data_IF_933230374599
#
_entry.id   IF_933230374599
#
_cell.length_a   1.000
_cell.length_b   1.000
_cell.length_c   1.000
_cell.angle_alpha   90.00
_cell.angle_beta   90.00
_cell.angle_gamma   90.00
#
_symmetry.space_group_name_H-M   'P 1'
#
loop_
_entity.id
_entity.type
_entity.pdbx_description
1 polymer ?
#
# COMPACT_ATOMS: atom_id res chain seq x y z
N UNK A 1 10.85 22.40 8.05
CA UNK A 1 9.39 21.91 7.87
C UNK A 1 9.60 20.30 7.95
N UNK A 2 9.04 19.66 9.27
CA UNK A 2 8.76 18.26 9.30
C UNK A 2 7.54 18.26 8.62
N UNK A 3 7.21 17.46 8.00
CA UNK A 3 5.90 16.87 7.16
C UNK A 3 5.84 15.19 7.63
N UNK A 4 4.77 15.30 8.33
CA UNK A 4 4.17 13.70 8.91
C UNK A 4 2.94 13.60 8.32
N UNK A 5 3.18 12.85 7.54
CA UNK A 5 2.00 11.91 6.47
C UNK A 5 1.01 10.80 7.83
N UNK A 6 0.00 11.45 7.70
CA UNK A 6 -0.62 10.03 7.80
C UNK A 6 -1.50 8.96 7.29
N UNK A 7 -1.08 8.04 7.57
CA UNK A 7 -1.21 6.87 6.30
C UNK A 7 -2.15 6.14 6.73
N UNK A 8 -2.94 5.18 6.18
CA UNK A 8 -4.08 4.15 6.20
C UNK A 8 -3.20 3.39 5.49
N UNK A 9 -3.11 1.91 5.87
CA UNK A 9 -2.24 0.88 5.13
C UNK A 9 -3.96 -0.42 4.61
N UNK A 10 -4.36 -0.56 3.57
CA UNK A 10 -5.40 -1.26 3.56
C UNK A 10 -4.88 -2.82 1.77
N UNK A 11 -5.32 -3.13 1.65
CA UNK A 11 -5.19 -4.40 0.99
C UNK A 11 -6.54 -4.98 0.39
N UNK A 12 -6.29 -4.51 -1.68
CA UNK A 12 -7.16 -4.73 -2.79
C UNK A 12 -7.13 -5.84 -3.02
N UNK A 13 -8.14 -6.70 -3.57
CA UNK A 13 -8.23 -7.58 -4.65
C UNK A 13 -8.96 -7.64 -5.73
N UNK A 14 -8.59 -7.91 -7.06
CA UNK A 14 -9.24 -7.71 -8.20
C UNK A 14 -8.70 -9.14 -9.50
N UNK A 15 -9.05 -9.25 -10.41
CA UNK A 15 -8.75 -9.46 -11.39
C UNK A 15 -8.96 -9.65 -12.61
N UNK A 16 -7.86 -9.56 -13.56
CA UNK A 16 -7.56 -9.18 -15.27
C UNK A 16 -8.46 -10.64 -15.73
N UNK A 17 -9.71 -9.74 -16.37
CA UNK A 17 -10.24 -10.67 -17.37
C UNK A 17 -10.70 -11.79 -16.99
N UNK A 18 -10.62 -12.71 -16.30
CA UNK A 18 -10.87 -13.70 -15.38
C UNK A 18 -10.43 -13.89 -14.44
N UNK A 19 -11.55 -14.27 -12.89
CA UNK A 19 -10.99 -14.56 -11.41
C UNK A 19 -10.00 -15.49 -11.30
N UNK A 20 -9.58 -16.16 -12.33
CA UNK A 20 -8.04 -17.52 -12.23
C UNK A 20 -6.80 -16.82 -11.89
N UNK A 21 -7.10 -15.29 -12.97
CA UNK A 21 -6.04 -14.03 -12.68
C UNK A 21 -6.09 -13.14 -12.13
N UNK A 22 -5.96 -14.04 -10.77
CA UNK A 22 -5.89 -12.79 -9.13
C UNK A 22 -4.64 -11.54 -9.23
N UNK A 23 -5.27 -10.79 -8.69
CA UNK A 23 -4.06 -9.49 -8.56
C UNK A 23 -4.51 -9.00 -6.99
N UNK A 24 -3.75 -9.06 -6.30
CA UNK A 24 -3.84 -8.62 -4.83
C UNK A 24 -3.23 -7.26 -5.09
N UNK A 25 -3.22 -6.33 -4.73
CA UNK A 25 -2.84 -4.51 -4.60
C UNK A 25 -2.63 -4.53 -2.90
N UNK A 26 -1.02 -4.11 -2.38
CA UNK A 26 -0.82 -3.58 -1.17
C UNK A 26 -0.92 -2.01 -1.48
N UNK A 27 -1.51 -1.44 -0.92
CA UNK A 27 -1.24 0.07 -0.81
C UNK A 27 -1.44 1.35 0.92
N UNK A 28 -0.20 2.12 0.46
CA UNK A 28 -0.52 3.14 1.58
C UNK A 28 -1.41 4.49 1.00
N UNK A 29 -2.12 4.66 1.67
CA UNK A 29 -2.78 6.02 1.52
C UNK A 29 -3.09 6.99 2.49
N UNK A 30 -2.81 8.17 1.88
CA UNK A 30 -3.00 9.37 2.70
C UNK A 30 -4.19 10.09 2.56
N UNK A 31 -5.05 10.22 3.52
CA UNK A 31 -5.97 10.62 2.99
C UNK A 31 -6.39 12.39 3.54
N UNK A 32 -5.47 13.31 3.65
CA UNK A 32 -5.81 14.60 3.29
C UNK A 32 -5.21 15.12 2.43
N UNK A 33 -4.20 14.38 1.79
CA UNK A 33 -3.63 14.98 0.36
C UNK A 33 -4.28 13.78 -0.71
N UNK A 34 -5.36 13.08 -0.42
CA UNK A 34 -5.96 12.08 -1.15
C UNK A 34 -5.41 11.43 -2.28
N UNK A 35 -3.84 10.84 -2.08
CA UNK A 35 -2.97 10.35 -2.27
C UNK A 35 -2.50 8.96 -1.99
N UNK A 36 -2.22 7.84 -2.84
CA UNK A 36 -1.25 6.83 -2.50
C UNK A 36 -0.24 7.43 -2.87
N UNK A 37 0.81 6.84 -1.41
CA UNK A 37 2.26 7.46 -1.45
C UNK A 37 2.93 6.05 -1.37
N UNK A 38 2.69 4.60 -1.16
CA UNK A 38 3.20 3.52 -2.05
C UNK A 38 1.92 2.67 -2.20
N UNK A 39 2.80 1.49 -3.21
CA UNK A 39 1.94 0.56 -3.44
C UNK A 39 3.04 -0.71 -4.01
N UNK A 40 2.40 -1.89 -3.76
CA UNK A 40 3.29 -3.25 -4.68
C UNK A 40 2.14 -4.09 -4.73
N UNK A 41 2.25 -4.89 -5.93
CA UNK A 41 1.26 -6.15 -6.05
C UNK A 41 1.83 -7.29 -6.11
N UNK A 42 1.44 -7.96 -5.21
CA UNK A 42 1.58 -9.55 -5.12
C UNK A 42 0.63 -10.40 -4.39
N UNK A 43 1.41 -11.32 -3.38
CA UNK A 43 0.12 -12.13 -2.69
C UNK A 43 -0.37 -11.30 -1.44
N UNK A 44 -1.48 -12.41 -1.08
CA UNK A 44 -2.33 -11.88 0.48
C UNK A 44 -0.87 -12.29 1.62
N UNK A 45 0.31 -11.63 1.71
CA UNK A 45 1.22 -12.44 2.73
C UNK A 45 2.15 -11.32 3.66
N UNK A 46 2.53 -11.61 4.41
CA UNK A 46 3.17 -10.78 5.39
C UNK A 46 4.52 -10.06 4.82
N UNK A 47 5.05 -11.06 3.59
CA UNK A 47 6.70 -10.98 2.95
C UNK A 47 6.13 -9.28 1.92
N UNK A 48 5.14 -8.73 1.26
CA UNK A 48 4.62 -7.92 0.95
C UNK A 48 4.09 -6.98 1.37
N UNK A 49 3.27 -7.12 2.89
CA UNK A 49 3.32 -5.77 3.89
C UNK A 49 5.06 -5.58 4.05
N UNK A 50 5.58 -6.30 4.58
CA UNK A 50 6.87 -5.97 4.80
C UNK A 50 7.52 -5.28 3.92
N UNK A 51 7.86 -5.33 2.56
CA UNK A 51 7.78 -4.88 1.23
C UNK A 51 7.48 -3.34 1.51
N UNK A 52 6.16 -3.42 1.65
CA UNK A 52 4.89 -2.28 1.80
C UNK A 52 5.91 -1.09 2.39
N UNK A 53 6.25 -1.19 3.84
CA UNK A 53 7.01 -0.76 5.27
C UNK A 53 8.11 -0.69 4.72
N UNK A 54 8.78 -1.29 3.88
CA UNK A 54 9.68 -1.18 3.59
C UNK A 54 10.43 0.22 2.48
N UNK A 55 8.99 0.48 1.46
CA UNK A 55 9.05 1.44 1.06
C UNK A 55 8.47 3.41 1.62
N UNK A 56 7.67 2.87 2.34
CA UNK A 56 7.16 3.83 3.90
C UNK A 56 7.83 3.97 4.49
N UNK A 57 9.16 3.64 4.93
CA UNK A 57 10.30 3.79 5.96
C UNK A 57 11.22 4.94 5.25
N UNK A 58 10.86 5.24 4.10
CA UNK A 58 11.66 6.28 3.51
C UNK A 58 10.65 8.02 3.46
N UNK A 59 10.02 7.43 4.47
CA UNK A 59 9.14 8.63 4.88
C UNK A 59 8.65 8.69 5.77
N UNK A 60 8.52 10.02 6.59
CA UNK A 60 8.38 10.06 7.72
C UNK A 60 6.28 9.85 8.17
N UNK A 61 6.02 8.50 8.82
CA UNK A 61 4.19 8.24 8.46
C UNK A 61 3.86 8.23 9.51
N UNK A 62 2.78 8.61 10.40
CA UNK A 62 2.37 7.99 11.54
C UNK A 62 0.62 7.15 10.36
N UNK A 63 0.59 5.87 11.67
CA UNK A 63 -0.46 5.23 10.97
C UNK A 63 -1.68 5.66 11.88
#
# INVERSE_FOLDING_TARGET
MHIELLCEVDEQWSFVANKKQQRWLWYAWEPRLKQVIAHIFGCRNKKMLRQLLGLLSRFNVAF
#
